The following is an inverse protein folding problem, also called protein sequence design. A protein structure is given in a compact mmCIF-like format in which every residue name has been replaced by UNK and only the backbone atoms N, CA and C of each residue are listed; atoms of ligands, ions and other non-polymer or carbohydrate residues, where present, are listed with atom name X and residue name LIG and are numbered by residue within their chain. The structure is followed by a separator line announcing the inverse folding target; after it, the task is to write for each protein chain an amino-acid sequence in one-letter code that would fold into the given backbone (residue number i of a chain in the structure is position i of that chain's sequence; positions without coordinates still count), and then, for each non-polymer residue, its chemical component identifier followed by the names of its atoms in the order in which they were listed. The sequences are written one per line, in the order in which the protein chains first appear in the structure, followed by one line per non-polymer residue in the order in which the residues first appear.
data_IF_058607981970
#
_entry.id   IF_058607981970
#
_cell.length_a   1.000
_cell.length_b   1.000
_cell.length_c   1.000
_cell.angle_alpha   90.00
_cell.angle_beta   90.00
_cell.angle_gamma   90.00
#
_symmetry.space_group_name_H-M   'P 1'
#
loop_
_entity.id
_entity.type
_entity.pdbx_description
1 polymer ?
#
# COMPACT_ATOMS: atom_id res chain seq x y z
N UNK A 1 12.13 -6.32 9.44
CA UNK A 1 12.83 -6.23 10.50
C UNK A 1 13.56 -7.53 11.17
N UNK A 2 13.09 -8.54 10.48
CA UNK A 2 13.81 -9.81 10.58
C UNK A 2 14.78 -9.86 9.58
N UNK A 3 15.21 -9.92 8.30
CA UNK A 3 16.63 -9.68 7.38
C UNK A 3 17.27 -8.53 7.72
N UNK A 4 17.05 -7.11 8.58
CA UNK A 4 17.33 -6.28 8.51
C UNK A 4 18.06 -5.69 10.21
N UNK A 5 16.84 -6.64 11.17
CA UNK A 5 17.62 -6.01 12.54
C UNK A 5 17.87 -7.68 13.40
N UNK A 6 17.50 -8.76 13.02
CA UNK A 6 17.55 -9.95 13.68
C UNK A 6 16.45 -9.84 14.24
N UNK A 7 15.53 -9.44 14.49
CA UNK A 7 13.67 -9.43 15.37
C UNK A 7 13.30 -9.86 15.27
N UNK A 8 12.51 -11.12 15.72
CA UNK A 8 11.58 -11.93 15.45
C UNK A 8 10.18 -11.10 15.19
N UNK A 9 9.18 -10.96 14.72
CA UNK A 9 7.91 -10.44 14.61
C UNK A 9 7.01 -10.64 16.36
N UNK A 10 7.50 -11.99 16.35
CA UNK A 10 6.66 -11.98 18.32
C UNK A 10 7.24 -11.17 18.76
N UNK A 11 8.38 -10.98 19.07
CA UNK A 11 8.81 -10.37 20.02
C UNK A 11 9.18 -8.73 20.01
N UNK A 12 8.47 -7.78 18.78
CA UNK A 12 7.33 -6.75 18.69
C UNK A 12 6.30 -6.71 19.22
N UNK A 13 5.19 -7.25 19.31
CA UNK A 13 3.93 -7.61 19.65
C UNK A 13 3.39 -6.94 21.04
N UNK A 14 4.70 -7.13 21.98
CA UNK A 14 4.63 -6.63 23.20
C UNK A 14 5.81 -5.76 23.84
N UNK A 15 6.79 -5.26 22.96
CA UNK A 15 7.86 -4.25 23.06
C UNK A 15 7.71 -3.22 23.50
N UNK A 16 6.28 -2.23 23.67
CA UNK A 16 6.08 -1.55 23.51
C UNK A 16 6.95 -0.42 24.85
N UNK A 17 7.24 -1.01 25.85
CA UNK A 17 7.78 -0.51 27.38
C UNK A 17 8.98 -0.62 27.02
N UNK A 18 9.44 -2.24 26.37
CA UNK A 18 10.66 -2.89 26.20
C UNK A 18 11.70 -2.82 25.12
N UNK A 19 11.49 -1.72 24.15
CA UNK A 19 11.93 -0.81 23.08
C UNK A 19 12.88 0.20 23.30
N UNK A 20 13.81 0.02 24.45
CA UNK A 20 14.88 0.96 24.91
C UNK A 20 15.97 0.59 24.23
N UNK A 21 16.93 1.60 25.36
CA UNK A 21 18.69 0.85 24.53
C UNK A 21 18.58 -0.43 25.13
N UNK A 22 19.49 -1.35 24.46
CA UNK A 22 20.36 -2.30 24.56
C UNK A 22 19.17 -3.34 24.02
N UNK A 23 17.84 -3.14 23.57
CA UNK A 23 16.77 -3.72 22.59
C UNK A 23 17.63 -4.90 21.80
N UNK A 24 17.87 -6.01 21.64
CA UNK A 24 18.59 -7.08 20.88
C UNK A 24 19.67 -6.47 20.88
N UNK A 25 20.40 -6.01 21.65
CA UNK A 25 21.75 -5.48 21.67
C UNK A 25 21.94 -3.94 20.63
N UNK A 26 20.80 -3.36 19.91
CA UNK A 26 20.70 -1.97 19.24
C UNK A 26 20.85 -0.82 20.36
N UNK A 27 21.58 -0.09 19.82
CA UNK A 27 21.51 1.37 20.94
C UNK A 27 20.39 1.88 20.03
N UNK A 28 19.43 3.00 20.97
CA UNK A 28 18.37 3.66 20.57
C UNK A 28 18.29 4.50 19.51
N UNK A 29 19.31 4.76 18.94
CA UNK A 29 19.15 5.32 17.21
C UNK A 29 19.28 4.58 16.33
N UNK A 30 19.76 3.09 16.85
CA UNK A 30 19.19 2.32 15.58
C UNK A 30 18.21 1.75 15.81
N UNK A 31 17.60 1.38 17.27
CA UNK A 31 15.80 1.24 16.76
C UNK A 31 14.67 2.09 16.51
N UNK A 32 15.41 3.72 16.65
CA UNK A 32 14.34 4.85 16.02
C UNK A 32 14.63 4.76 14.74
N UNK A 33 15.83 4.14 14.09
CA UNK A 33 15.76 4.30 12.76
C UNK A 33 15.25 2.86 11.88
N UNK A 34 14.95 2.38 12.45
CA UNK A 34 14.23 0.92 12.15
C UNK A 34 12.30 1.00 12.53
N UNK A 35 12.11 1.48 13.36
CA UNK A 35 10.97 2.39 13.48
C UNK A 35 11.02 3.56 12.37
N UNK A 36 11.23 4.33 11.83
CA UNK A 36 11.19 5.38 11.00
C UNK A 36 11.17 4.14 9.54
N UNK A 37 12.17 3.76 9.53
CA UNK A 37 12.25 2.81 8.02
C UNK A 37 11.06 1.92 7.96
N UNK A 38 10.21 1.04 9.05
CA UNK A 38 9.28 0.65 9.59
C UNK A 38 7.89 1.38 8.36
N UNK A 39 8.11 2.73 9.30
CA UNK A 39 6.54 3.39 8.76
C UNK A 39 7.01 3.92 7.52
N UNK A 40 8.06 4.77 6.72
CA UNK A 40 8.08 4.64 5.42
C UNK A 40 7.46 3.30 4.80
N UNK A 41 7.80 2.27 4.88
CA UNK A 41 7.95 1.25 3.79
C UNK A 41 6.12 0.98 3.93
N UNK A 42 5.30 0.81 5.47
CA UNK A 42 4.19 0.91 5.49
C UNK A 42 3.32 2.05 4.71
N UNK A 43 3.41 3.38 4.68
CA UNK A 43 3.65 4.28 3.84
C UNK A 43 3.62 4.09 2.12
N UNK A 44 4.61 3.65 1.80
CA UNK A 44 4.94 2.90 0.55
C UNK A 44 3.79 2.08 0.13
N UNK A 45 3.68 0.98 1.28
CA UNK A 45 2.95 -0.31 0.74
C UNK A 45 1.16 0.64 0.51
N UNK A 46 0.88 1.63 1.75
CA UNK A 46 -0.09 2.05 1.58
C UNK A 46 -0.68 3.08 0.11
N UNK A 47 0.33 3.59 -0.47
CA UNK A 47 0.05 4.67 -1.81
C UNK A 47 0.10 3.26 -3.10
N UNK A 48 0.62 2.27 -2.96
CA UNK A 48 0.85 1.47 -4.06
C UNK A 48 -0.89 0.61 -4.07
N UNK A 49 -1.31 -0.18 -2.53
CA UNK A 49 -2.63 -0.54 -2.67
C UNK A 49 -3.88 0.49 -2.73
N UNK A 50 -3.39 2.18 -2.80
CA UNK A 50 -4.64 2.61 -3.34
C UNK A 50 -4.53 2.74 -5.01
N UNK A 51 -3.32 2.50 -5.50
CA UNK A 51 -3.40 2.24 -6.79
C UNK A 51 -4.83 0.99 -7.04
N UNK A 52 -5.17 0.37 -6.39
CA UNK A 52 -6.01 -1.22 -6.31
C UNK A 52 -6.62 -0.93 -6.49
N UNK A 53 -7.08 0.10 -5.34
CA UNK A 53 -8.68 0.87 -4.88
C UNK A 53 -8.91 1.57 -6.13
N UNK A 54 -8.84 2.63 -6.40
CA UNK A 54 -8.34 3.69 -7.35
C UNK A 54 -8.96 3.47 -8.53
N UNK A 55 -8.65 2.24 -9.34
CA UNK A 55 -8.81 1.25 -10.26
C UNK A 55 -10.37 0.35 -10.11
N UNK A 56 -10.37 0.18 -8.90
CA UNK A 56 -11.01 -0.68 -8.42
C UNK A 56 -12.92 0.06 -8.14
N UNK A 57 -13.11 1.06 -7.73
CA UNK A 57 -13.78 2.53 -7.68
C UNK A 57 -14.54 2.90 -8.76
N UNK A 58 -13.04 3.35 -9.69
CA UNK A 58 -13.77 4.00 -10.92
C UNK A 58 -15.01 3.19 -11.67
N UNK A 59 -15.27 1.80 -11.87
CA UNK A 59 -16.41 0.90 -11.64
C UNK A 59 -17.42 0.43 -11.03
N UNK A 60 -18.30 1.15 -10.48
CA UNK A 60 -19.09 0.32 -9.42
C UNK A 60 -19.87 -0.30 -9.59
N UNK A 61 -20.02 -0.90 -11.55
CA UNK A 61 -20.71 -2.05 -11.97
C UNK A 61 -20.18 -2.82 -13.27
N UNK A 62 -19.45 -2.06 -13.79
CA UNK A 62 -18.90 -2.65 -15.21
C UNK A 62 -17.71 -3.58 -14.61
N UNK A 63 -17.00 -4.63 -15.29
CA UNK A 63 -15.86 -5.03 -14.84
C UNK A 63 -15.20 -4.53 -16.07
N UNK A 64 -13.69 -3.83 -15.67
CA UNK A 64 -12.32 -3.02 -16.09
C UNK A 64 -11.98 -3.81 -17.57
N UNK A 65 -12.75 -5.13 -17.69
CA UNK A 65 -12.23 -5.79 -19.39
C UNK A 65 -13.60 -5.06 -19.91
N UNK A 66 -14.77 -5.00 -19.46
CA UNK A 66 -15.63 -4.67 -20.51
C UNK A 66 -16.01 -2.97 -20.20
N UNK A 67 -15.24 -2.30 -19.61
CA UNK A 67 -15.51 -1.00 -19.35
C UNK A 67 -13.78 -0.21 -20.04
N UNK A 68 -13.81 -0.68 -21.30
CA UNK A 68 -13.30 -0.03 -22.45
C UNK A 68 -12.25 1.57 -21.82
N UNK A 69 -10.83 0.83 -21.40
CA UNK A 69 -10.18 1.57 -20.85
C UNK A 69 -9.40 2.64 -22.03
N UNK A 70 -9.67 2.44 -23.10
CA UNK A 70 -9.06 3.18 -24.49
C UNK A 70 -9.82 3.88 -25.42
N UNK A 71 -11.13 3.60 -25.10
CA UNK A 71 -12.26 4.71 -25.62
C UNK A 71 -12.64 6.02 -25.17
N UNK A 72 -12.73 6.71 -25.96
CA UNK A 72 -12.56 8.75 -25.94
C UNK A 72 -13.30 8.87 -24.65
N UNK A 73 -14.27 8.06 -24.27
CA UNK A 73 -15.67 8.96 -24.05
C UNK A 73 -15.42 8.65 -22.27
N UNK A 74 -14.36 7.61 -21.52
CA UNK A 74 -14.68 6.92 -20.41
C UNK A 74 -12.87 7.47 -20.04
N UNK A 75 -11.71 7.98 -20.69
CA UNK A 75 -10.64 7.94 -20.41
C UNK A 75 -10.12 9.47 -19.17
N UNK A 76 -10.35 9.15 -17.94
CA UNK A 76 -9.68 9.84 -16.94
C UNK A 76 -8.25 10.04 -16.53
N UNK A 77 -7.99 10.37 -17.63
CA UNK A 77 -6.19 10.71 -17.25
C UNK A 77 -6.02 11.25 -16.12
N UNK A 78 -6.82 12.05 -15.34
CA UNK A 78 -6.58 13.40 -14.24
C UNK A 78 -6.33 11.81 -13.15
N UNK A 79 -6.82 10.71 -13.18
CA UNK A 79 -7.06 9.91 -12.09
C UNK A 79 -5.65 9.45 -12.17
N UNK A 80 -4.98 8.63 -13.06
CA UNK A 80 -3.39 8.39 -13.50
C UNK A 80 -2.82 9.23 -13.05
N UNK A 81 -2.65 10.91 -13.41
CA UNK A 81 -2.21 11.64 -12.60
C UNK A 81 -1.72 12.19 -11.28
N UNK A 82 -2.93 12.35 -10.87
CA UNK A 82 -3.14 11.58 -9.32
C UNK A 82 -2.51 10.63 -8.71
N UNK A 83 -2.08 9.70 -9.10
CA UNK A 83 -2.10 7.88 -8.87
C UNK A 83 -0.25 8.28 -9.02
N UNK A 84 -0.06 8.72 -10.02
CA UNK A 84 1.40 8.99 -10.54
C UNK A 84 2.49 10.58 -9.32
N UNK A 85 1.55 11.28 -9.15
CA UNK A 85 1.61 12.58 -8.71
C UNK A 85 2.08 12.30 -7.04
N UNK A 86 1.22 10.99 -6.24
CA UNK A 86 1.16 10.72 -5.37
C UNK A 86 2.05 9.45 -4.97
N UNK A 87 2.92 8.98 -6.01
CA UNK A 87 4.14 7.74 -6.18
C UNK A 87 5.10 8.65 -6.68
N UNK A 88 5.20 9.85 -7.14
CA UNK A 88 6.61 10.85 -7.01
C UNK A 88 6.66 11.53 -5.55
N UNK A 89 5.48 11.34 -5.13
CA UNK A 89 5.93 12.18 -3.37
C UNK A 89 6.46 11.05 -3.13
N UNK A 90 5.76 9.96 -2.78
CA UNK A 90 6.53 8.68 -1.79
C UNK A 90 7.50 8.68 -2.37
N UNK A 91 8.49 8.63 -3.42
CA UNK A 91 9.95 8.02 -3.56
C UNK A 91 10.95 9.42 -3.24
N UNK A 92 9.82 11.00 -3.22
CA UNK A 92 10.37 12.16 -2.84
C UNK A 92 10.83 12.60 -0.93
N UNK A 93 9.55 11.84 -0.49
CA UNK A 93 9.53 11.57 0.94
C UNK A 93 10.80 10.69 1.31
N UNK A 94 10.36 9.57 0.95
CA UNK A 94 11.51 8.49 1.24
C UNK A 94 13.12 8.72 0.63
N UNK A 95 13.64 9.54 -0.10
CA UNK A 95 14.98 9.38 -0.71
C UNK A 95 15.18 10.94 -0.75
N UNK A 96 14.74 11.75 -0.66
CA UNK A 96 15.39 13.50 -0.34
C UNK A 96 16.14 13.29 1.18
N UNK A 97 16.87 13.29 1.14
CA UNK A 97 17.86 13.62 2.42
C UNK A 97 17.23 14.92 3.33
N UNK A 98 16.39 16.16 2.29
CA UNK A 98 16.59 17.29 3.31
C UNK A 98 15.04 16.92 3.69
N UNK A 99 14.42 16.10 3.09
CA UNK A 99 12.61 15.95 3.63
C UNK A 99 12.62 14.76 4.53
N UNK A 100 13.57 13.78 4.47
CA UNK A 100 13.78 12.85 5.40
C UNK A 100 14.43 13.45 6.82
N UNK A 101 15.28 14.50 6.77
CA UNK A 101 15.51 15.33 7.96
C UNK A 101 14.45 15.84 8.49
N UNK A 102 13.22 16.41 7.84
CA UNK A 102 12.06 17.10 8.42
C UNK A 102 10.74 16.38 8.70
N UNK A 103 10.78 15.13 7.89
CA UNK A 103 9.70 14.07 8.35
C UNK A 103 10.41 12.77 9.39
N UNK A 104 11.50 13.39 9.75
CA UNK A 104 12.18 11.89 10.18
C UNK A 104 11.97 10.20 9.41
N UNK A 105 11.80 10.69 8.21
CA UNK A 105 11.93 9.05 7.44
C UNK A 105 13.29 8.60 6.70
N UNK A 106 12.92 7.71 6.60
CA UNK A 106 14.15 6.82 6.02
C UNK A 106 13.77 6.29 5.08
N UNK A 107 15.12 5.92 3.92
CA UNK A 107 15.20 5.35 2.87
C UNK A 107 14.52 3.72 2.79
N UNK A 108 13.93 3.59 2.15
CA UNK A 108 13.05 1.88 1.83
C UNK A 108 13.71 1.04 1.14
N UNK A 109 14.33 0.16 1.37
CA UNK A 109 14.74 -1.08 0.02
C UNK A 109 13.83 -1.23 -1.25
N UNK A 110 14.25 -1.26 -2.11
CA UNK A 110 13.43 -1.15 -3.17
C UNK A 110 12.85 -2.71 -3.70
N UNK A 111 13.02 -3.70 -2.74
CA UNK A 111 11.83 -5.16 -2.20
C UNK A 111 11.08 -4.75 -1.92
N UNK A 112 10.97 -3.80 -0.77
CA UNK A 112 9.65 -3.35 -0.03
C UNK A 112 8.47 -2.43 -1.26
N UNK A 113 9.50 -2.25 -2.28
CA UNK A 113 8.33 -1.15 -3.08
C UNK A 113 7.41 -2.47 -4.04
N UNK A 114 8.54 -3.33 -4.08
CA UNK A 114 7.21 -4.84 -5.08
C UNK A 114 6.27 -5.62 -4.41
N UNK A 115 6.50 -5.94 -3.21
CA UNK A 115 6.38 -6.84 -2.14
C UNK A 115 4.41 -6.60 -2.78
N UNK A 116 3.77 -4.97 -2.40
CA UNK A 116 2.74 -4.86 -2.33
C UNK A 116 1.88 -4.35 -3.83
N UNK A 117 2.91 -4.99 -4.58
CA UNK A 117 2.35 -5.05 -6.24
C UNK A 117 1.37 -6.40 -6.57
N UNK A 118 1.79 -7.23 -5.73
CA UNK A 118 0.74 -8.51 -6.21
C UNK A 118 -0.54 -8.29 -4.73
N UNK A 119 -0.52 -7.52 -3.82
CA UNK A 119 -1.54 -7.64 -2.98
C UNK A 119 -1.99 -6.60 -3.32
N UNK A 120 -1.83 -5.21 -4.12
CA UNK A 120 -2.88 -4.51 -5.00
C UNK A 120 -3.31 -4.94 -6.31
N UNK A 121 -2.90 -5.89 -6.74
CA UNK A 121 -3.43 -6.91 -8.40
C UNK A 121 -4.32 -7.80 -7.59
N UNK A 122 -4.57 -8.50 -6.19
CA UNK A 122 -4.90 -9.13 -5.65
C UNK A 122 -6.73 -8.19 -4.85
N UNK A 123 -6.65 -7.29 -4.26
CA UNK A 123 -7.91 -6.37 -4.01
C UNK A 123 -8.35 -5.99 -5.33
N UNK A 124 -7.47 -6.02 -6.82
CA UNK A 124 -8.32 -5.48 -8.12
C UNK A 124 -9.13 -6.61 -8.66
N UNK A 125 -8.70 -7.77 -8.15
CA UNK A 125 -8.87 -9.23 -8.07
C UNK A 125 -10.34 -9.57 -7.92
N UNK A 126 -10.38 -8.78 -6.44
CA UNK A 126 -11.06 -9.34 -5.43
C UNK A 126 -12.51 -8.82 -5.82
N UNK A 127 -12.32 -7.25 -6.17
CA UNK A 127 -13.47 -6.90 -6.46
C UNK A 127 -13.92 -7.09 -8.12
N UNK A 128 -12.90 -7.11 -8.93
CA UNK A 128 -13.65 -7.89 -10.14
C UNK A 128 -14.31 -9.18 -10.03
N UNK A 129 -13.96 -10.10 -8.90
CA UNK A 129 -14.95 -11.05 -8.71
C UNK A 129 -15.86 -10.49 -8.35
N UNK A 130 -16.56 -10.15 -7.45
CA UNK A 130 -17.49 -9.74 -6.78
C UNK A 130 -18.45 -8.76 -7.92
N UNK A 131 -17.84 -8.02 -8.29
CA UNK A 131 -18.71 -7.58 -9.44
C UNK A 131 -19.54 -8.39 -10.49
N UNK A 132 -18.57 -9.44 -10.94
CA UNK A 132 -18.73 -11.02 -12.09
C UNK A 132 -19.81 -11.59 -11.01
N UNK A 133 -19.94 -11.52 -9.47
CA UNK A 133 -20.83 -12.41 -8.91
C UNK A 133 -21.95 -11.63 -8.50
N UNK A 134 -22.42 -10.31 -8.55
CA UNK A 134 -23.49 -9.52 -8.75
C UNK A 134 -24.03 -9.57 -10.03
N UNK A 135 -23.10 -9.53 -11.24
CA UNK A 135 -23.67 -9.68 -12.29
C UNK A 135 -24.36 -11.44 -12.13
N UNK A 136 -24.17 -11.87 -12.50
CA UNK A 136 -24.26 -13.41 -12.61
C UNK A 136 -25.56 -13.75 -11.70
N UNK A 137 -25.46 -12.92 -10.77
CA UNK A 137 -26.74 -13.48 -9.55
C UNK A 137 -27.28 -12.52 -9.29
N UNK A 138 -27.84 -11.37 -9.68
CA UNK A 138 -28.52 -10.34 -9.42
C UNK A 138 -29.69 -10.50 -8.35
N UNK A 139 -30.54 -11.51 -8.19
CA UNK A 139 -31.57 -11.59 -7.13
C UNK A 139 -30.69 -12.51 -5.89
N UNK A 140 -29.66 -12.92 -5.58
CA UNK A 140 -29.15 -13.93 -4.57
C UNK A 140 -28.69 -12.73 -3.74
N UNK A 141 -28.64 -13.59 -2.17
CA UNK A 141 -28.54 -12.62 -0.98
C UNK A 141 -27.08 -11.68 -0.69
N UNK A 142 -26.36 -12.52 -1.90
CA UNK A 142 -24.90 -11.42 -1.60
C UNK A 142 -25.09 -10.14 -2.48
N UNK A 143 -26.08 -9.89 -3.34
CA UNK A 143 -26.32 -8.77 -4.16
C UNK A 143 -26.82 -7.46 -3.13
N UNK A 144 -27.60 -8.06 -1.66
CA UNK A 144 -27.52 -6.92 -1.09
C UNK A 144 -26.50 -6.30 -0.14
N UNK A 145 -25.53 -7.28 0.26
CA UNK A 145 -24.46 -7.44 0.73
C UNK A 145 -23.04 -6.55 -0.04
N UNK A 146 -23.34 -6.69 -1.16
CA UNK A 146 -22.63 -5.76 -1.84
C UNK A 146 -22.95 -4.28 -2.40
N UNK A 147 -23.54 -3.59 -1.56
CA UNK A 147 -23.82 -2.05 -1.96
C UNK A 147 -23.62 -1.61 -1.18
#
# INVERSE_FOLDING_TARGET
MWKHAGIPAHALFFAFEKYSDGFYGHSQEALEKFNATGQCVYFVTLVILQWGNLLSVRNKRLSIFQADPISAKRRNPWLFLGALIAFVIAIFVTEVPGIQRLFKTASVPIEFWLIPLPLALGILAMDESRKLLVRSFPKGSLAGFAW
#
